data_IF_256252089718
#
_entry.id   IF_256252089718
#
_cell.length_a   1.000
_cell.length_b   1.000
_cell.length_c   1.000
_cell.angle_alpha   90.00
_cell.angle_beta   90.00
_cell.angle_gamma   90.00
#
_symmetry.space_group_name_H-M   'P 1'
#
loop_
_entity.id
_entity.type
_entity.pdbx_description
1 polymer ?
#
# COMPACT_ATOMS: atom_id res chain seq x y z
N UNK A 1 21.71 -9.36 -1.48
CA UNK A 1 22.05 -8.66 0.33
C UNK A 1 21.26 -7.95 0.68
N UNK A 2 19.54 -7.75 0.71
CA UNK A 2 18.85 -7.13 1.17
C UNK A 2 17.49 -7.50 1.82
N UNK A 3 17.66 -8.57 2.53
CA UNK A 3 17.10 -9.44 3.47
C UNK A 3 17.30 -8.80 4.64
N UNK A 4 17.97 -7.89 5.19
CA UNK A 4 18.46 -7.84 6.67
C UNK A 4 18.16 -6.69 6.60
N UNK A 5 18.16 -5.92 5.88
CA UNK A 5 17.89 -3.99 5.98
C UNK A 5 15.70 -4.34 6.14
N UNK A 6 14.96 -5.14 5.62
CA UNK A 6 13.68 -5.37 5.93
C UNK A 6 13.40 -5.51 7.20
N UNK A 7 14.11 -6.37 7.82
CA UNK A 7 14.23 -6.99 9.13
C UNK A 7 14.27 -5.49 9.92
N UNK A 8 15.12 -4.88 9.77
CA UNK A 8 15.71 -3.47 10.44
C UNK A 8 14.65 -2.38 10.57
N UNK A 9 13.84 -2.40 9.12
CA UNK A 9 12.45 -1.44 9.42
C UNK A 9 11.17 -2.03 10.07
N UNK A 10 11.21 -3.40 9.60
CA UNK A 10 10.39 -4.09 10.12
C UNK A 10 10.67 -3.54 12.13
N UNK A 11 11.73 -3.70 12.26
CA UNK A 11 11.96 -3.39 13.77
C UNK A 11 12.17 -2.19 14.50
N UNK A 12 11.99 -1.46 13.58
CA UNK A 12 12.00 0.48 13.57
C UNK A 12 10.62 0.64 14.08
N UNK A 13 9.54 -0.29 13.11
CA UNK A 13 8.40 0.37 12.96
C UNK A 13 7.80 -0.52 14.17
N UNK A 14 8.33 -1.99 14.72
CA UNK A 14 7.99 -2.39 16.06
C UNK A 14 8.39 -1.84 17.23
N UNK A 15 9.14 -0.99 16.79
CA UNK A 15 9.52 0.07 18.57
C UNK A 15 9.13 0.93 18.85
N UNK A 16 8.78 1.93 17.87
CA UNK A 16 7.70 2.96 18.24
C UNK A 16 7.43 3.07 20.11
N UNK A 17 8.04 3.73 20.38
CA UNK A 17 8.33 3.85 21.73
C UNK A 17 6.67 4.77 22.04
N UNK A 18 6.19 3.97 23.05
CA UNK A 18 5.59 4.80 24.02
C UNK A 18 6.19 5.73 25.20
N UNK A 19 5.58 6.48 25.85
CA UNK A 19 6.45 7.33 26.75
C UNK A 19 6.04 6.35 28.34
N UNK A 20 6.53 5.95 29.25
CA UNK A 20 6.36 6.33 30.70
C UNK A 20 7.89 6.17 31.49
N UNK A 21 8.25 6.94 32.08
CA UNK A 21 8.24 7.12 33.41
C UNK A 21 9.43 6.25 34.60
N UNK A 22 10.44 6.07 34.64
CA UNK A 22 11.68 5.80 35.86
C UNK A 22 10.95 4.41 37.09
N UNK A 23 11.81 3.78 36.87
CA UNK A 23 12.42 2.99 38.04
C UNK A 23 13.74 2.19 37.63
N UNK A 24 14.38 2.66 39.01
CA UNK A 24 15.75 2.61 39.08
C UNK A 24 16.52 1.04 38.94
N UNK A 25 17.88 1.14 38.26
CA UNK A 25 19.03 0.52 38.79
C UNK A 25 19.93 1.25 37.62
N UNK A 26 21.48 0.88 38.35
CA UNK A 26 22.46 1.44 38.90
C UNK A 26 23.58 1.72 37.29
N UNK A 27 24.22 2.82 37.34
CA UNK A 27 25.56 2.70 36.29
C UNK A 27 26.81 2.05 36.73
N UNK A 28 27.56 2.02 35.44
CA UNK A 28 28.61 3.12 35.71
C UNK A 28 28.81 3.51 34.03
N UNK A 29 29.14 5.58 34.47
CA UNK A 29 30.22 5.84 33.63
C UNK A 29 30.47 5.53 32.21
N UNK A 30 29.95 6.75 30.90
CA UNK A 30 30.26 7.77 30.22
C UNK A 30 30.04 8.81 30.17
N UNK A 31 30.88 9.77 30.15
CA UNK A 31 30.21 11.16 29.93
C UNK A 31 29.92 11.81 28.84
N UNK A 32 28.83 12.07 28.26
CA UNK A 32 27.84 12.99 26.75
C UNK A 32 27.30 14.25 27.06
N UNK A 33 27.77 15.38 26.66
CA UNK A 33 27.08 16.72 27.37
C UNK A 33 26.14 16.67 26.32
N UNK A 34 25.01 17.20 27.32
CA UNK A 34 23.46 17.41 27.63
C UNK A 34 23.17 18.05 26.04
N UNK A 35 22.74 18.04 24.98
CA UNK A 35 22.02 18.40 24.00
C UNK A 35 20.07 18.65 24.66
N UNK A 36 19.78 20.24 24.77
CA UNK A 36 18.88 20.58 25.21
C UNK A 36 17.35 20.27 24.53
N UNK A 37 16.82 19.52 25.57
CA UNK A 37 15.17 19.00 25.15
C UNK A 37 14.00 20.01 24.33
N UNK A 38 14.47 20.54 23.61
CA UNK A 38 13.28 21.38 23.03
C UNK A 38 12.80 21.43 21.54
N UNK A 39 13.78 20.34 20.74
CA UNK A 39 13.20 20.10 19.79
C UNK A 39 12.48 18.93 19.08
N UNK A 40 11.84 18.11 19.82
CA UNK A 40 11.12 17.29 19.87
C UNK A 40 9.50 18.01 19.51
N UNK A 41 9.12 18.72 18.84
CA UNK A 41 8.00 19.35 18.42
C UNK A 41 7.89 19.20 16.75
N UNK A 42 7.92 18.24 16.36
CA UNK A 42 8.09 17.54 15.10
C UNK A 42 8.19 16.13 14.68
N UNK A 43 7.06 15.14 14.92
CA UNK A 43 6.98 13.72 15.11
C UNK A 43 6.26 13.66 13.98
N UNK A 44 7.19 13.17 13.23
CA UNK A 44 7.07 12.01 11.80
C UNK A 44 7.10 10.69 12.06
N UNK A 45 6.02 10.07 11.59
CA UNK A 45 6.27 8.44 11.92
C UNK A 45 7.11 7.66 11.48
N UNK A 46 7.94 8.33 10.67
CA UNK A 46 8.58 7.80 9.91
C UNK A 46 10.25 8.44 10.41
N UNK A 47 11.01 7.74 9.98
CA UNK A 47 12.67 7.93 11.25
C UNK A 47 12.82 9.37 10.55
N UNK A 48 12.94 9.61 9.20
CA UNK A 48 12.97 11.01 8.75
C UNK A 48 11.57 11.97 8.45
N UNK A 49 12.15 12.91 9.30
CA UNK A 49 10.78 14.03 8.99
C UNK A 49 10.22 14.20 6.88
N UNK A 50 8.96 14.30 6.54
CA UNK A 50 8.26 13.93 5.14
C UNK A 50 9.46 15.20 4.16
N UNK A 51 9.33 16.61 5.43
CA UNK A 51 9.76 17.57 4.65
C UNK A 51 11.33 17.70 4.61
N UNK A 52 12.19 16.59 4.82
CA UNK A 52 13.45 16.02 4.12
C UNK A 52 13.49 15.63 2.64
N UNK A 53 12.40 14.52 2.83
CA UNK A 53 12.07 13.88 1.42
C UNK A 53 11.69 14.94 -0.26
N UNK A 54 12.38 14.64 -0.72
CA UNK A 54 11.99 15.36 -2.26
C UNK A 54 10.26 15.05 -2.60
N UNK A 55 10.47 15.82 -3.31
CA UNK A 55 8.22 15.49 -3.45
C UNK A 55 8.51 14.65 -4.63
N UNK A 56 7.68 13.62 -4.66
CA UNK A 56 7.56 12.50 -5.97
C UNK A 56 7.03 13.61 -7.46
N UNK A 57 7.23 12.94 -8.47
CA UNK A 57 6.82 13.52 -9.25
C UNK A 57 5.06 13.41 -9.22
N UNK A 58 3.92 14.47 -9.77
CA UNK A 58 2.36 13.96 -10.19
C UNK A 58 2.11 13.94 -11.43
N UNK A 59 1.20 12.82 -11.31
CA UNK A 59 0.87 12.48 -12.84
C UNK A 59 -0.46 12.92 -12.77
N UNK A 60 -1.28 13.43 -13.80
CA UNK A 60 -3.23 13.38 -14.24
C UNK A 60 -3.05 14.55 -13.84
N UNK A 61 -4.91 15.05 -13.13
CA UNK A 61 -5.60 16.06 -12.83
C UNK A 61 -5.42 16.03 -11.46
N UNK A 62 -4.77 14.92 -10.73
CA UNK A 62 -5.44 14.37 -9.18
C UNK A 62 -6.55 14.28 -8.76
N UNK A 63 -6.82 14.13 -7.57
CA UNK A 63 -8.80 13.19 -7.12
C UNK A 63 -9.50 14.34 -7.44
N UNK A 64 -10.31 14.14 -7.94
CA UNK A 64 -12.00 14.58 -8.12
C UNK A 64 -11.95 15.94 -6.63
N UNK A 65 -12.48 17.24 -6.77
CA UNK A 65 -12.67 17.84 -5.43
C UNK A 65 -14.45 17.52 -5.06
N UNK A 66 -15.26 16.56 -5.60
CA UNK A 66 -16.26 15.76 -5.13
C UNK A 66 -16.22 14.13 -5.72
N UNK A 67 -16.17 13.44 -4.96
CA UNK A 67 -16.75 11.49 -4.98
C UNK A 67 -17.15 11.21 -4.45
N UNK A 68 -17.82 9.77 -4.32
CA UNK A 68 -18.67 9.21 -3.24
C UNK A 68 -17.15 8.73 -2.59
N UNK A 69 -17.61 8.82 -0.82
CA UNK A 69 -16.44 8.42 -0.54
C UNK A 69 -16.32 7.13 0.37
N UNK A 70 -15.21 6.04 0.50
CA UNK A 70 -15.40 4.94 0.76
C UNK A 70 -16.34 4.48 2.12
N UNK A 71 -17.08 3.83 1.80
CA UNK A 71 -18.12 3.13 2.40
C UNK A 71 -18.30 1.03 2.47
N UNK A 72 -18.44 1.09 4.41
CA UNK A 72 -18.20 -0.15 3.99
C UNK A 72 -20.09 -0.48 3.62
N UNK A 73 -20.26 -1.37 2.72
CA UNK A 73 -21.12 -1.89 2.53
C UNK A 73 -21.95 -3.27 3.83
N UNK A 74 -21.39 -3.65 4.33
CA UNK A 74 -21.64 -4.79 5.73
C UNK A 74 -21.51 -3.48 7.06
N UNK A 75 -21.00 -2.32 6.80
CA UNK A 75 -21.03 -2.02 8.21
C UNK A 75 -19.86 -2.70 8.91
N UNK A 76 -19.21 -3.47 8.85
CA UNK A 76 -18.56 -4.33 10.25
C UNK A 76 -18.12 -3.25 11.06
N UNK A 77 -17.90 -4.03 12.31
CA UNK A 77 -17.04 -3.11 13.13
C UNK A 77 -15.75 -3.04 12.88
N UNK A 78 -15.46 -1.99 13.62
CA UNK A 78 -13.70 -1.57 13.51
C UNK A 78 -12.88 -2.66 13.98
N UNK A 79 -11.67 -3.10 13.26
CA UNK A 79 -10.63 -3.89 13.53
C UNK A 79 -9.94 -3.04 14.37
N UNK A 80 -9.00 -4.70 15.18
CA UNK A 80 -8.23 -4.12 16.48
C UNK A 80 -6.98 -3.14 15.78
N UNK A 81 -7.05 -3.12 14.44
CA UNK A 81 -5.64 -2.48 13.81
C UNK A 81 -6.38 -0.55 14.14
N UNK A 82 -7.12 -0.65 13.73
CA UNK A 82 -7.94 0.94 13.84
C UNK A 82 -7.32 1.26 15.51
N UNK A 83 -7.56 0.92 16.42
CA UNK A 83 -6.96 1.53 17.77
C UNK A 83 -5.33 2.40 17.84
N UNK A 84 -4.74 1.49 16.84
CA UNK A 84 -3.59 2.17 16.80
C UNK A 84 -2.67 2.53 15.50
N UNK A 85 -3.14 2.00 14.66
CA UNK A 85 -2.51 2.65 13.03
C UNK A 85 -3.85 3.72 12.62
N UNK A 86 -3.30 4.72 12.62
CA UNK A 86 -4.29 6.27 12.61
C UNK A 86 -3.79 6.64 11.08
N UNK A 87 -4.96 7.44 10.69
CA UNK A 87 -4.26 8.09 9.02
C UNK A 87 -3.33 9.11 9.64
N UNK A 88 -2.99 9.41 10.47
CA UNK A 88 -1.73 10.69 10.56
C UNK A 88 -0.28 9.77 10.21
N UNK A 89 -0.70 8.44 10.29
CA UNK A 89 0.08 7.34 10.28
C UNK A 89 0.38 6.80 8.53
N UNK A 90 -0.98 6.78 8.43
CA UNK A 90 -0.62 6.06 6.62
C UNK A 90 -0.35 7.24 6.01
N UNK A 91 -0.62 8.58 6.24
CA UNK A 91 -0.65 9.41 5.15
C UNK A 91 0.85 9.97 5.55
N UNK A 92 1.74 9.90 6.62
CA UNK A 92 2.95 9.98 7.20
C UNK A 92 4.26 8.95 6.62
N UNK A 93 3.46 7.50 6.15
CA UNK A 93 4.03 6.20 5.74
C UNK A 93 4.03 6.25 3.95
N UNK A 94 2.81 6.99 3.47
CA UNK A 94 2.03 6.39 1.61
C UNK A 94 2.45 8.21 1.40
N UNK A 95 3.29 9.26 1.72
CA UNK A 95 3.14 10.77 1.25
C UNK A 95 2.90 10.68 -0.31
N UNK A 96 3.54 9.91 -1.03
CA UNK A 96 3.46 10.00 -2.42
C UNK A 96 2.21 8.93 -3.18
N UNK A 97 1.33 7.95 -2.43
CA UNK A 97 0.50 7.39 -2.59
C UNK A 97 -0.24 8.14 -3.80
N UNK A 98 -0.45 7.13 -4.75
CA UNK A 98 -1.91 7.61 -5.83
C UNK A 98 -1.16 8.57 -6.79
N UNK A 99 0.16 8.22 -7.54
CA UNK A 99 1.04 8.93 -8.32
C UNK A 99 1.32 10.03 -7.94
N UNK A 100 1.74 9.94 -6.63
CA UNK A 100 2.55 11.47 -6.25
C UNK A 100 1.45 12.56 -5.56
N UNK A 101 0.53 12.53 -5.95
CA UNK A 101 -0.96 13.14 -4.97
C UNK A 101 -1.03 12.90 -3.34
N UNK A 102 -0.37 11.45 -3.04
CA UNK A 102 -0.19 11.52 -1.93
C UNK A 102 -2.25 10.29 -1.66
N UNK A 103 -2.32 9.92 -0.41
CA UNK A 103 -3.27 9.97 0.27
C UNK A 103 -4.65 10.45 0.12
N UNK A 104 -5.96 9.96 -0.23
CA UNK A 104 -6.65 10.60 -0.76
C UNK A 104 -8.38 10.18 -0.81
N UNK A 105 -9.53 10.70 -0.08
CA UNK A 105 -10.73 9.46 -0.05
C UNK A 105 -11.43 9.34 -1.56
N UNK A 106 -10.81 10.36 -2.59
CA UNK A 106 -11.25 10.43 -3.75
C UNK A 106 -10.47 9.37 -4.84
N UNK A 107 -9.37 8.83 -4.04
CA UNK A 107 -8.08 7.75 -4.83
C UNK A 107 -7.88 6.73 -4.22
N UNK A 108 -7.78 5.65 -5.18
CA UNK A 108 -7.63 4.07 -4.39
C UNK A 108 -7.48 3.83 -3.24
N UNK A 109 -5.81 4.54 -3.23
CA UNK A 109 -5.27 4.64 -1.72
C UNK A 109 -5.50 5.64 -0.53
N UNK A 110 -6.43 5.34 0.00
CA UNK A 110 -7.04 6.24 1.11
C UNK A 110 -6.75 5.19 2.85
N UNK A 111 -6.82 6.11 3.70
CA UNK A 111 -6.90 5.21 5.14
C UNK A 111 -8.40 5.23 5.61
N UNK A 112 -9.17 5.56 4.53
CA UNK A 112 -10.53 5.18 4.58
C UNK A 112 -10.89 3.61 3.95
N UNK A 113 -10.48 3.15 3.04
CA UNK A 113 -10.57 2.20 2.34
C UNK A 113 -9.91 1.11 2.97
N UNK A 114 -8.39 1.70 3.04
CA UNK A 114 -7.66 0.68 4.17
C UNK A 114 -8.31 0.23 5.04
N UNK A 115 -9.14 1.00 5.80
CA UNK A 115 -9.43 -0.08 7.47
C UNK A 115 -10.69 -0.42 7.04
N UNK A 116 -11.11 0.14 5.96
CA UNK A 116 -12.52 -0.80 5.27
C UNK A 116 -11.85 -2.62 4.86
N UNK A 117 -11.16 -2.44 4.24
CA UNK A 117 -10.53 -3.64 3.86
C UNK A 117 -10.60 -4.16 4.99
N UNK A 118 -9.34 -4.17 6.04
CA UNK A 118 -8.94 -4.81 6.76
C UNK A 118 -10.12 -5.19 7.74
N UNK A 119 -10.68 -4.76 7.80
CA UNK A 119 -12.29 -5.10 8.88
C UNK A 119 -12.89 -6.80 8.15
N UNK A 120 -12.71 -6.75 6.91
CA UNK A 120 -12.98 -8.30 6.04
C UNK A 120 -11.66 -9.36 6.51
N UNK A 121 -10.61 -9.15 7.17
CA UNK A 121 -9.92 -9.90 7.70
C UNK A 121 -9.30 -9.80 9.07
N UNK A 122 -10.23 -10.34 10.27
CA UNK A 122 -10.53 -9.58 11.56
C UNK A 122 -9.38 -9.97 12.11
N UNK A 123 -8.52 -11.37 11.52
CA UNK A 123 -6.60 -11.74 12.07
C UNK A 123 -5.94 -10.65 11.83
N UNK A 124 -6.05 -9.76 10.44
CA UNK A 124 -4.69 -8.92 9.98
C UNK A 124 -4.47 -8.18 10.87
N UNK A 125 -3.23 -8.04 11.40
CA UNK A 125 -2.49 -7.03 11.96
C UNK A 125 -2.78 -7.61 13.49
N UNK A 126 -3.62 -8.72 14.09
CA UNK A 126 -3.53 -9.55 15.14
C UNK A 126 -2.54 -10.29 15.81
N UNK A 127 -2.56 -10.85 16.69
CA UNK A 127 -1.30 -11.84 17.30
C UNK A 127 -1.78 -12.87 16.74
N UNK A 128 -0.59 -13.80 16.31
CA UNK A 128 0.06 -14.57 16.88
C UNK A 128 0.64 -14.96 17.46
N UNK A 129 0.90 -15.33 18.52
CA UNK A 129 1.51 -16.03 19.78
C UNK A 129 2.79 -16.20 19.01
N UNK A 130 4.40 -15.83 19.61
CA UNK A 130 5.31 -16.35 19.05
C UNK A 130 6.78 -15.88 20.17
N UNK A 131 7.79 -16.85 20.34
CA UNK A 131 8.84 -16.93 21.55
C UNK A 131 9.65 -15.31 21.10
N UNK A 132 9.11 -14.89 19.79
CA UNK A 132 10.51 -14.03 19.22
C UNK A 132 9.85 -12.46 19.82
N UNK A 133 8.52 -12.32 19.73
CA UNK A 133 8.05 -10.86 19.39
C UNK A 133 7.24 -10.50 20.51
N UNK A 134 6.99 -9.59 21.51
CA UNK A 134 5.61 -9.17 22.62
C UNK A 134 4.11 -8.94 21.15
N UNK A 135 3.12 -9.46 21.77
CA UNK A 135 2.13 -9.16 21.27
C UNK A 135 1.93 -7.76 20.25
N UNK A 136 2.31 -6.35 20.80
CA UNK A 136 2.28 -4.97 19.66
C UNK A 136 3.81 -5.76 19.03
N UNK A 137 4.53 -5.73 18.86
CA UNK A 137 5.84 -5.93 18.12
C UNK A 137 5.25 -6.67 16.91
N UNK A 138 4.44 -8.32 17.12
CA UNK A 138 4.07 -9.29 16.00
C UNK A 138 2.83 -8.59 15.43
N UNK A 139 1.89 -8.09 16.00
CA UNK A 139 0.56 -7.22 15.27
C UNK A 139 1.26 -5.99 14.81
N UNK A 140 2.70 -5.07 15.03
CA UNK A 140 2.74 -4.40 13.92
C UNK A 140 3.87 -4.90 12.74
N UNK A 141 4.32 -6.04 13.16
CA UNK A 141 5.14 -6.45 11.94
C UNK A 141 4.31 -7.01 10.57
N UNK A 142 3.07 -7.54 10.91
CA UNK A 142 2.45 -8.09 10.23
C UNK A 142 2.09 -7.11 9.00
N UNK A 143 1.73 -5.89 9.64
CA UNK A 143 0.77 -4.64 9.00
C UNK A 143 2.36 -4.44 8.16
N UNK A 144 3.29 -4.09 8.79
CA UNK A 144 4.87 -3.85 8.03
C UNK A 144 5.18 -4.73 7.02
N UNK A 145 5.24 -6.24 7.47
CA UNK A 145 5.43 -6.78 6.04
C UNK A 145 4.58 -6.74 4.89
N UNK A 146 2.71 -6.53 5.41
CA UNK A 146 2.03 -6.52 4.16
C UNK A 146 2.56 -5.03 3.62
N UNK A 147 2.12 -3.86 4.03
CA UNK A 147 2.94 -2.57 3.36
C UNK A 147 4.68 -2.86 2.26
N UNK A 148 5.48 -3.50 3.24
CA UNK A 148 6.93 -3.95 2.71
C UNK A 148 6.51 -4.22 0.83
N UNK A 149 5.55 -5.41 1.19
CA UNK A 149 5.34 -5.83 0.13
C UNK A 149 4.48 -5.07 -0.84
N UNK A 150 3.34 -4.33 -0.62
CA UNK A 150 2.92 -3.45 -1.66
C UNK A 150 3.94 -2.28 -1.62
N UNK A 151 4.84 -1.64 -1.37
CA UNK A 151 5.74 -0.74 -1.81
C UNK A 151 6.66 -1.55 -2.73
N UNK A 152 7.17 -2.72 -2.51
CA UNK A 152 7.73 -3.35 -3.87
C UNK A 152 7.00 -3.85 -4.85
N UNK A 153 5.62 -3.70 -4.62
CA UNK A 153 4.62 -4.19 -5.96
C UNK A 153 4.59 -2.77 -6.82
N UNK A 154 4.25 -1.82 -6.06
CA UNK A 154 3.77 -1.02 -6.23
C UNK A 154 4.16 0.55 -6.26
N UNK A 155 5.22 0.65 -5.62
CA UNK A 155 6.32 1.64 -5.18
C UNK A 155 6.28 2.74 -6.28
N UNK A 156 6.95 3.93 -6.14
CA UNK A 156 7.75 5.03 -6.67
C UNK A 156 8.86 4.39 -6.86
N UNK A 157 9.76 3.92 -6.40
CA UNK A 157 11.07 2.30 -6.72
C UNK A 157 12.19 3.53 -7.02
N UNK A 158 12.10 5.05 -6.51
CA UNK A 158 13.17 6.20 -6.91
C UNK A 158 14.39 6.07 -6.52
N UNK A 159 15.12 5.24 -7.41
CA UNK A 159 16.95 4.75 -6.97
C UNK A 159 17.91 6.38 -7.04
N UNK A 160 17.06 7.48 -7.69
CA UNK A 160 17.60 8.54 -7.63
C UNK A 160 18.45 9.34 -6.40
N UNK A 161 16.86 8.62 -5.51
CA UNK A 161 17.10 9.35 -4.03
C UNK A 161 18.57 8.58 -3.03
N UNK A 162 19.20 8.05 -4.03
CA UNK A 162 20.36 7.41 -3.58
C UNK A 162 21.63 7.88 -4.29
N UNK A 163 21.19 9.01 -5.39
CA UNK A 163 22.68 9.94 -5.51
C UNK A 163 22.65 11.38 -5.29
N UNK A 164 23.42 11.42 -4.42
CA UNK A 164 23.80 13.09 -4.24
C UNK A 164 24.06 13.12 -2.86
N UNK A 165 23.69 13.72 -2.19
CA UNK A 165 24.87 14.04 -0.69
C UNK A 165 24.12 13.32 0.45
N UNK A 166 22.79 12.92 0.28
CA UNK A 166 22.38 12.24 1.36
C UNK A 166 22.82 11.02 1.79
N UNK A 167 22.63 10.36 3.09
CA UNK A 167 23.11 9.40 3.44
C UNK A 167 21.89 8.13 3.11
N UNK A 168 22.69 7.10 3.08
CA UNK A 168 22.45 5.66 2.61
C UNK A 168 20.71 5.42 3.42
N UNK A 169 20.96 6.15 4.83
CA UNK A 169 20.44 5.82 5.91
C UNK A 169 19.02 6.77 5.36
N UNK A 170 19.18 7.67 5.05
CA UNK A 170 18.26 9.13 4.26
C UNK A 170 17.57 8.42 3.44
N UNK A 171 18.35 8.47 2.33
CA UNK A 171 17.63 7.77 1.21
C UNK A 171 16.43 6.78 1.40
N UNK A 172 17.32 5.66 2.11
CA UNK A 172 16.36 4.57 2.36
C UNK A 172 14.86 4.88 2.86
N UNK A 173 15.19 5.70 3.96
CA UNK A 173 13.83 7.02 4.42
C UNK A 173 13.09 7.34 3.72
N UNK A 174 13.04 8.16 2.38
CA UNK A 174 12.47 8.63 1.86
C UNK A 174 11.98 7.56 0.28
N UNK A 175 13.20 6.29 0.21
CA UNK A 175 12.65 5.49 -0.58
C UNK A 175 11.26 4.53 0.12
N UNK A 176 11.25 4.42 0.99
CA UNK A 176 10.13 3.34 1.70
C UNK A 176 8.94 4.59 1.67
N UNK A 177 8.94 5.71 1.44
CA UNK A 177 7.67 6.65 1.49
C UNK A 177 7.27 6.49 0.15
N UNK A 178 7.73 5.80 -0.76
CA UNK A 178 6.98 5.88 -2.00
C UNK A 178 5.96 5.31 -2.39
N UNK A 179 6.19 3.94 -1.12
CA UNK A 179 4.50 2.76 -1.53
C UNK A 179 3.62 3.30 -1.91
N UNK A 180 2.52 2.46 -2.87
CA UNK A 180 1.49 2.84 -2.99
C UNK A 180 1.08 3.68 -4.30
N UNK A 181 2.28 3.63 -4.93
CA UNK A 181 2.30 4.93 -6.06
C UNK A 181 1.78 4.19 -6.67
N UNK A 182 1.71 3.22 -7.47
CA UNK A 182 1.23 2.86 -8.52
C UNK A 182 0.03 2.16 -8.57
N UNK A 183 -0.98 2.61 -9.37
CA UNK A 183 -2.19 1.20 -9.67
C UNK A 183 -2.48 0.37 -10.45
N UNK A 184 -1.56 0.38 -11.53
CA UNK A 184 -1.43 -0.10 -12.54
C UNK A 184 -0.43 -0.81 -12.41
N UNK A 185 0.13 -2.34 -13.21
CA UNK A 185 1.14 -2.33 -13.80
C UNK A 185 1.97 -1.98 -14.89
N UNK A 186 3.58 -1.74 -14.62
CA UNK A 186 3.83 -0.63 -15.41
C UNK A 186 3.68 1.10 -15.02
N UNK A 187 2.87 1.11 -13.76
CA UNK A 187 2.80 2.38 -13.39
C UNK A 187 2.27 3.59 -14.44
N UNK A 188 2.26 4.59 -14.06
CA UNK A 188 1.34 5.55 -14.24
C UNK A 188 1.38 5.89 -16.01
N UNK A 189 2.69 5.54 -16.62
CA UNK A 189 2.71 4.93 -18.27
C UNK A 189 2.78 3.56 -18.73
N UNK A 190 1.66 2.96 -18.30
CA UNK A 190 1.90 1.65 -18.71
C UNK A 190 1.60 1.39 -20.17
N UNK A 191 2.28 0.07 -20.43
CA UNK A 191 2.25 0.16 -22.13
C UNK A 191 0.92 -1.02 -22.38
N UNK A 192 0.33 -1.20 -21.28
CA UNK A 192 -0.87 -2.20 -21.34
C UNK A 192 -2.41 -1.19 -21.87
N UNK A 193 -2.12 0.03 -21.18
CA UNK A 193 -3.32 0.63 -21.50
C UNK A 193 -3.08 1.73 -22.43
N UNK A 194 -4.37 2.27 -22.93
CA UNK A 194 -4.76 2.93 -23.92
C UNK A 194 -3.29 4.29 -23.90
N UNK A 195 -3.01 4.81 -25.00
CA UNK A 195 -2.04 5.97 -24.92
C UNK A 195 -2.57 6.94 -24.36
N UNK A 196 -3.52 7.17 -25.01
CA UNK A 196 -4.68 8.18 -24.89
C UNK A 196 -5.15 8.61 -23.28
N UNK A 197 -5.29 7.60 -22.85
CA UNK A 197 -5.75 7.63 -21.25
C UNK A 197 -4.68 7.80 -20.46
N UNK A 198 -3.75 6.93 -20.60
CA UNK A 198 -2.81 6.64 -19.63
C UNK A 198 -2.81 6.34 -18.40
N UNK A 199 -1.97 5.64 -17.43
CA UNK A 199 -2.62 5.51 -15.98
C UNK A 199 -2.79 6.55 -15.03
N UNK A 200 -3.18 7.26 -15.62
CA UNK A 200 -3.69 9.07 -14.98
C UNK A 200 -4.25 9.31 -13.91
N UNK A 201 -5.41 7.86 -14.31
CA UNK A 201 -7.07 8.34 -13.63
C UNK A 201 -7.28 6.52 -13.37
N UNK A 202 -8.06 6.22 -12.52
CA UNK A 202 -8.49 4.91 -12.33
C UNK A 202 -9.16 3.93 -13.59
N UNK A 203 -10.22 5.00 -14.08
CA UNK A 203 -10.68 4.65 -15.34
C UNK A 203 -9.72 4.50 -16.61
N UNK A 204 -8.36 4.29 -16.62
CA UNK A 204 -7.11 4.26 -17.33
C UNK A 204 -7.26 2.55 -17.44
N UNK A 205 -7.24 1.31 -16.92
CA UNK A 205 -7.52 0.95 -16.39
C UNK A 205 -8.84 -0.31 -17.24
N UNK A 206 -9.83 0.80 -17.27
CA UNK A 206 -11.24 -0.05 -18.33
C UNK A 206 -10.98 -0.57 -19.51
N UNK A 207 -10.00 -0.38 -20.24
CA UNK A 207 -9.61 -1.33 -21.30
C UNK A 207 -7.82 -1.52 -21.14
N UNK A 208 -7.59 -2.21 -22.43
CA UNK A 208 -6.16 -2.62 -22.57
C UNK A 208 -5.92 -3.44 -23.48
N UNK A 209 -4.67 -3.36 -24.04
CA UNK A 209 -4.36 -3.85 -25.38
C UNK A 209 -4.36 -5.65 -24.70
N UNK A 210 -3.52 -6.43 -26.19
CA UNK A 210 -3.49 -8.29 -25.92
C UNK A 210 -2.16 -8.17 -24.81
N UNK A 211 -1.46 -7.60 -24.60
CA UNK A 211 -0.76 -7.82 -23.80
C UNK A 211 -1.01 -7.95 -22.63
N UNK A 212 -2.11 -6.55 -22.34
CA UNK A 212 -2.59 -6.29 -20.74
C UNK A 212 -3.57 -7.38 -20.33
N UNK A 213 -4.20 -8.37 -21.39
CA UNK A 213 -5.54 -9.01 -21.06
C UNK A 213 -5.09 -10.23 -20.04
N UNK A 214 -4.27 -10.57 -19.82
CA UNK A 214 -3.35 -11.77 -18.75
C UNK A 214 -4.93 -13.06 -18.42
N UNK A 215 -4.96 -13.36 -19.69
CA UNK A 215 -6.24 -14.10 -19.46
C UNK A 215 -5.56 -15.44 -19.80
N UNK A 216 -5.64 -16.47 -19.18
CA UNK A 216 -5.54 -17.99 -19.22
C UNK A 216 -6.44 -18.66 -19.36
N UNK A 217 -6.40 -19.38 -20.00
CA UNK A 217 -8.23 -20.47 -20.80
C UNK A 217 -7.42 -21.65 -20.94
N UNK A 218 -8.01 -22.34 -20.20
CA UNK A 218 -8.16 -24.02 -20.09
C UNK A 218 -9.45 -24.71 -19.82
N UNK A 219 -9.41 -25.71 -20.13
CA UNK A 219 -11.21 -26.47 -20.05
C UNK A 219 -11.72 -26.20 -18.49
N UNK A 220 -10.61 -26.51 -17.84
CA UNK A 220 -10.66 -25.86 -16.05
C UNK A 220 -11.04 -24.65 -15.47
N UNK A 221 -9.81 -23.94 -15.95
CA UNK A 221 -10.04 -22.39 -15.64
C UNK A 221 -11.26 -22.04 -16.47
N UNK A 222 -11.64 -21.91 -17.24
CA UNK A 222 -12.77 -21.38 -18.21
C UNK A 222 -14.08 -21.97 -17.40
N UNK A 223 -14.23 -23.04 -16.94
CA UNK A 223 -15.92 -23.47 -16.01
C UNK A 223 -15.57 -23.11 -14.93
N UNK A 224 -14.08 -22.63 -14.25
CA UNK A 224 -14.99 -21.79 -13.19
C UNK A 224 -14.65 -19.94 -13.30
N UNK A 225 -13.48 -19.97 -14.10
CA UNK A 225 -13.32 -18.17 -14.29
C UNK A 225 -13.03 -18.02 -15.55
N UNK A 226 -14.13 -17.82 -16.39
CA UNK A 226 -13.86 -17.60 -17.53
C UNK A 226 -13.43 -15.97 -18.02
N UNK A 227 -12.68 -16.14 -18.87
CA UNK A 227 -12.03 -15.13 -19.34
C UNK A 227 -13.11 -13.93 -20.02
N UNK A 228 -13.06 -12.76 -19.53
CA UNK A 228 -14.35 -12.05 -20.98
C UNK A 228 -13.92 -11.87 -21.89
N UNK A 229 -15.05 -12.01 -22.97
CA UNK A 229 -14.82 -11.89 -24.39
C UNK A 229 -15.40 -10.38 -24.31
N UNK A 230 -15.64 -9.87 -23.97
CA UNK A 230 -15.79 -8.24 -24.44
C UNK A 230 -14.58 -7.08 -24.56
N UNK A 231 -14.74 -7.31 -26.01
CA UNK A 231 -13.95 -6.66 -26.86
C UNK A 231 -14.07 -5.43 -27.58
N UNK A 232 -13.70 -3.99 -27.91
CA UNK A 232 -13.92 -3.24 -28.36
C UNK A 232 -12.94 -2.39 -29.35
N UNK A 233 -12.90 -2.73 -30.80
CA UNK A 233 -11.89 -2.20 -31.37
C UNK A 233 -10.88 -3.40 -31.39
N UNK A 234 -9.50 -2.78 -30.74
CA UNK A 234 -8.33 -3.45 -30.66
C UNK A 234 -8.05 -3.20 -29.26
N UNK A 235 -8.86 -2.74 -28.16
CA UNK A 235 -8.86 -3.27 -26.90
C UNK A 235 -9.68 -4.23 -25.88
N UNK A 236 -9.16 -5.10 -25.12
CA UNK A 236 -10.13 -5.73 -24.16
C UNK A 236 -10.85 -5.32 -23.27
N UNK A 237 -12.14 -5.42 -22.25
CA UNK A 237 -12.50 -5.29 -21.20
C UNK A 237 -12.08 -5.97 -20.13
N UNK A 238 -11.46 -7.76 -20.49
CA UNK A 238 -11.28 -8.79 -19.36
C UNK A 238 -9.99 -8.27 -19.70
N UNK A 239 -9.22 -7.46 -18.62
CA UNK A 239 -7.82 -6.89 -18.90
C UNK A 239 -7.68 -7.44 -16.66
N UNK A 240 -6.63 -8.55 -17.02
CA UNK A 240 -6.20 -9.06 -16.01
C UNK A 240 -4.81 -8.63 -15.48
N UNK A 241 -4.16 -7.71 -15.74
CA UNK A 241 -2.90 -7.31 -15.34
C UNK A 241 -2.74 -6.80 -14.09
N UNK A 242 -2.09 -6.68 -13.55
CA UNK A 242 -1.46 -6.22 -12.18
C UNK A 242 -2.45 -4.72 -11.59
N UNK A 243 -3.36 -5.31 -10.58
CA UNK A 243 -3.79 -3.90 -10.19
C UNK A 243 -3.78 -3.75 -8.14
N UNK A 244 -3.52 -2.61 -7.97
CA UNK A 244 -3.75 -2.42 -6.41
C UNK A 244 -2.31 -2.52 -5.72
N UNK A 245 -2.59 -2.75 -4.93
CA UNK A 245 -1.40 -2.63 -3.86
C UNK A 245 -0.66 -3.91 -3.78
N UNK A 246 -0.84 -4.97 -3.98
CA UNK A 246 -0.69 -6.39 -4.12
C UNK A 246 -0.24 -6.89 -5.75
N UNK A 247 -0.69 -6.06 -6.78
CA UNK A 247 -0.74 -6.05 -8.29
C UNK A 247 -1.16 -7.81 -8.72
N UNK A 248 -2.49 -8.02 -8.24
CA UNK A 248 -3.54 -8.91 -8.03
C UNK A 248 -3.39 -9.21 -10.29
N UNK A 249 -3.10 -10.05 -10.53
CA UNK A 249 -3.20 -10.75 -11.79
C UNK A 249 -3.73 -12.06 -12.54
N UNK A 250 -4.36 -11.93 -13.64
CA UNK A 250 -4.77 -12.94 -14.29
C UNK A 250 -6.09 -13.44 -13.43
N UNK A 251 -7.21 -14.08 -14.46
CA UNK A 251 -8.35 -14.61 -14.76
C UNK A 251 -8.92 -15.04 -13.54
N UNK A 252 -8.20 -16.12 -12.85
CA UNK A 252 -8.46 -16.53 -12.35
C UNK A 252 -8.41 -16.25 -10.38
N UNK A 253 -7.42 -15.05 -10.73
CA UNK A 253 -7.20 -14.88 -9.17
C UNK A 253 -7.99 -13.53 -9.00
N UNK A 254 -8.64 -12.82 -9.72
CA UNK A 254 -9.60 -11.92 -9.66
C UNK A 254 -10.86 -12.73 -9.55
N UNK A 255 -11.48 -13.98 -10.24
CA UNK A 255 -12.29 -15.10 -9.95
C UNK A 255 -12.47 -15.57 -8.47
N UNK A 256 -11.18 -15.84 -7.98
CA UNK A 256 -11.45 -16.20 -6.59
C UNK A 256 -11.69 -15.53 -5.62
N UNK A 257 -11.06 -14.22 -6.06
CA UNK A 257 -11.22 -13.05 -5.02
C UNK A 257 -12.79 -12.47 -4.58
N UNK A 258 -13.42 -12.69 -6.29
CA UNK A 258 -14.87 -12.12 -6.34
C UNK A 258 -15.56 -13.63 -5.43
N UNK A 259 -15.32 -14.59 -5.57
CA UNK A 259 -15.51 -15.50 -4.71
C UNK A 259 -15.88 -15.45 -3.27
N UNK A 260 -14.56 -14.99 -2.73
CA UNK A 260 -14.07 -14.32 -1.47
C UNK A 260 -14.98 -13.15 -1.16
N UNK A 261 -15.41 -12.45 -2.16
CA UNK A 261 -16.26 -10.99 -1.86
C UNK A 261 -17.67 -11.46 -2.13
N UNK A 262 -17.89 -12.56 -2.59
CA UNK A 262 -19.50 -13.20 -2.46
C UNK A 262 -19.51 -13.79 -1.14
N UNK A 263 -19.12 -14.52 -0.75
CA UNK A 263 -18.68 -14.85 0.74
C UNK A 263 -18.80 -14.02 1.78
N UNK A 264 -18.65 -12.86 1.44
CA UNK A 264 -18.56 -11.94 2.38
C UNK A 264 -19.88 -10.69 1.81
N UNK A 265 -21.04 -11.18 1.30
CA UNK A 265 -22.04 -10.30 0.97
C UNK A 265 -22.11 -9.29 -0.18
N UNK A 266 -20.28 -9.28 -0.74
CA UNK A 266 -20.05 -8.30 -1.85
C UNK A 266 -20.62 -8.82 -3.13
N UNK A 267 -21.23 -8.44 -4.10
CA UNK A 267 -21.55 -8.82 -5.27
C UNK A 267 -20.80 -8.01 -6.26
N UNK A 268 -20.16 -8.67 -7.04
CA UNK A 268 -19.08 -7.83 -7.29
C UNK A 268 -18.95 -9.05 -9.00
N UNK A 269 -18.84 -8.90 -10.20
CA UNK A 269 -18.06 -9.23 -11.07
C UNK A 269 -16.70 -8.96 -11.74
N UNK A 270 -15.40 -9.04 -10.92
CA UNK A 270 -14.25 -9.27 -11.15
C UNK A 270 -13.92 -9.67 -12.53
N UNK A 271 -14.58 -10.63 -13.28
CA UNK A 271 -14.29 -11.23 -14.57
C UNK A 271 -14.79 -10.51 -15.84
N UNK A 272 -16.01 -9.61 -15.27
CA UNK A 272 -16.51 -8.92 -16.49
C UNK A 272 -15.86 -7.72 -16.47
N UNK A 273 -15.82 -7.18 -15.02
CA UNK A 273 -15.44 -5.82 -14.64
C UNK A 273 -14.20 -5.91 -13.69
N UNK A 274 -12.83 -6.31 -13.98
CA UNK A 274 -11.93 -6.23 -13.48
C UNK A 274 -11.07 -4.86 -12.90
N UNK A 275 -11.75 -3.45 -13.58
CA UNK A 275 -11.26 -2.28 -12.79
C UNK A 275 -12.16 -1.17 -12.02
N UNK A 276 -13.07 -2.87 -11.26
CA UNK A 276 -13.80 -1.78 -9.94
C UNK A 276 -12.71 -1.26 -9.02
#
# INVERSE_FOLDING_TARGET
MLWFRILEILQLMSTIIRPTNAGQIKKPNSVIRGTNSKDILGSGYGVLPRSKCPNAAKYGTGPPPNCVKPSDPNHLPSSPLEKWFTKAMFEDLFPFANIGWGPHPCSPYSYEAFVIAARYFPKFGTSSPNTIFNETENTRRDLAAFFAHAIQETGENNAALYSGNRSEKEATDCFYRGGLYNWFEGGPISSFIDPSLQGFSPSGGDKCNEAGRYCFESAEVDYFYPCSKNRTRNFFRGCYFGRGAVQISYNYNYGQFMDFLKSKNIHVDLLSEPNL
#
